data_IF_761209669860
#
_entry.id   IF_761209669860
#
_cell.length_a   1.000
_cell.length_b   1.000
_cell.length_c   1.000
_cell.angle_alpha   90.00
_cell.angle_beta   90.00
_cell.angle_gamma   90.00
#
_symmetry.space_group_name_H-M   'P 1'
#
loop_
_entity.id
_entity.type
_entity.pdbx_description
1 polymer ?
#
# COMPACT_ATOMS: atom_id res chain seq x y z
N UNK A 1 38.39 -5.50 84.12
CA UNK A 1 38.43 -4.18 83.04
C UNK A 1 38.38 -4.88 81.93
N UNK A 2 37.61 -3.95 81.25
CA UNK A 2 37.26 -4.22 79.65
C UNK A 2 37.72 -5.19 78.87
N UNK A 3 36.24 -5.75 78.59
CA UNK A 3 36.12 -6.93 77.00
C UNK A 3 36.33 -5.48 75.92
N UNK A 4 36.91 -5.78 74.56
CA UNK A 4 36.44 -4.82 73.74
C UNK A 4 35.40 -6.19 72.67
N UNK A 5 34.59 -5.55 71.78
CA UNK A 5 33.60 -6.34 71.40
C UNK A 5 33.55 -6.83 69.39
N UNK A 6 33.42 -7.69 69.52
CA UNK A 6 33.17 -8.14 67.70
C UNK A 6 32.78 -7.20 67.20
N UNK A 7 33.21 -6.68 65.66
CA UNK A 7 32.71 -6.11 64.72
C UNK A 7 31.60 -6.62 64.04
N UNK A 8 30.67 -6.51 64.04
CA UNK A 8 29.44 -7.03 62.83
C UNK A 8 29.42 -5.95 61.55
N UNK A 9 29.78 -6.41 60.75
CA UNK A 9 29.61 -5.59 59.27
C UNK A 9 27.93 -6.35 58.93
N UNK A 10 26.95 -5.01 59.34
CA UNK A 10 26.03 -5.68 58.92
C UNK A 10 25.90 -4.12 57.92
N UNK A 11 26.11 -3.81 56.68
CA UNK A 11 25.41 -2.85 55.72
C UNK A 11 24.03 -3.06 54.84
N UNK A 12 23.24 -2.99 55.71
CA UNK A 12 21.67 -3.34 54.79
C UNK A 12 21.10 -1.68 54.30
N UNK A 13 21.78 -1.05 53.81
CA UNK A 13 21.23 0.14 53.30
C UNK A 13 19.92 0.17 52.26
N UNK A 14 19.21 1.36 53.11
CA UNK A 14 18.08 0.78 52.13
C UNK A 14 17.58 1.54 50.68
N UNK A 15 17.98 0.29 49.61
CA UNK A 15 17.51 0.61 48.50
C UNK A 15 16.34 1.43 48.44
N UNK A 16 17.03 2.65 47.61
CA UNK A 16 16.15 3.40 47.40
C UNK A 16 14.83 3.25 46.06
N UNK A 17 13.99 3.09 46.33
CA UNK A 17 13.23 2.73 45.50
C UNK A 17 12.52 4.05 44.52
N UNK A 18 13.82 4.88 44.09
CA UNK A 18 13.45 6.25 43.60
C UNK A 18 13.51 5.89 41.87
N UNK A 19 14.09 4.85 41.32
CA UNK A 19 14.83 4.35 40.28
C UNK A 19 13.91 3.83 39.43
N UNK A 20 13.29 4.42 38.43
CA UNK A 20 12.07 3.99 37.78
C UNK A 20 12.57 2.51 36.99
N UNK A 21 12.01 1.61 37.09
CA UNK A 21 12.35 -0.06 36.69
C UNK A 21 11.94 0.01 35.03
N UNK A 22 12.58 -1.08 34.17
CA UNK A 22 12.42 -1.05 32.91
C UNK A 22 11.23 -0.86 32.14
N UNK A 23 10.22 -1.04 33.15
CA UNK A 23 8.58 -0.72 32.86
C UNK A 23 7.88 0.33 33.27
N UNK A 24 8.88 1.14 33.42
CA UNK A 24 8.24 2.95 34.64
C UNK A 24 7.54 3.33 33.26
N UNK A 25 7.39 3.37 32.16
CA UNK A 25 7.18 3.77 30.57
C UNK A 25 5.46 3.89 30.82
N UNK A 26 5.18 2.52 30.85
CA UNK A 26 4.00 2.54 30.86
C UNK A 26 3.79 1.78 29.46
N UNK A 27 2.24 1.45 28.91
CA UNK A 27 1.98 1.37 27.31
C UNK A 27 2.45 1.93 26.58
N UNK A 28 3.82 2.06 26.02
CA UNK A 28 4.06 2.89 24.57
C UNK A 28 2.63 2.81 23.52
N UNK A 29 2.15 4.04 23.17
CA UNK A 29 1.10 4.35 22.40
C UNK A 29 1.03 3.95 21.09
N UNK A 30 0.27 3.41 20.47
CA UNK A 30 0.23 2.36 19.11
C UNK A 30 0.36 3.78 18.32
N UNK A 31 1.82 3.29 17.40
CA UNK A 31 1.71 4.51 16.08
C UNK A 31 0.21 4.69 15.77
N UNK A 32 0.36 5.75 15.49
CA UNK A 32 -1.14 5.90 14.77
C UNK A 32 -0.85 7.25 13.45
N UNK A 33 -1.27 7.09 12.54
CA UNK A 33 -0.98 8.19 11.31
C UNK A 33 -2.29 9.08 10.87
N UNK A 34 -1.88 10.09 10.52
CA UNK A 34 -3.23 11.15 10.31
C UNK A 34 -3.13 10.92 8.68
N UNK A 35 -4.83 11.22 8.89
CA UNK A 35 -4.73 11.20 6.77
C UNK A 35 -3.85 11.42 6.15
N UNK A 36 -3.01 12.72 5.82
CA UNK A 36 -1.87 13.08 5.21
C UNK A 36 -0.94 12.07 4.83
N UNK A 37 -0.66 11.78 5.96
CA UNK A 37 0.65 10.42 6.27
C UNK A 37 -0.02 9.43 5.44
N UNK A 38 -1.60 8.99 6.04
CA UNK A 38 -1.87 7.88 5.13
C UNK A 38 -1.96 7.93 3.47
N UNK A 39 -2.34 9.18 3.21
CA UNK A 39 -2.17 9.53 1.75
C UNK A 39 -0.67 9.06 1.53
N UNK A 40 0.09 9.99 1.97
CA UNK A 40 1.41 9.80 1.81
C UNK A 40 2.11 8.51 1.48
N UNK A 41 1.47 7.75 2.43
CA UNK A 41 2.30 6.01 2.33
C UNK A 41 1.42 5.28 1.67
N UNK A 42 0.53 5.45 0.78
CA UNK A 42 -0.54 5.11 -0.40
C UNK A 42 0.38 5.51 -1.59
N UNK A 43 0.57 6.80 -1.53
CA UNK A 43 1.54 6.92 -2.89
C UNK A 43 3.03 6.33 -2.92
N UNK A 44 3.85 6.44 -1.84
CA UNK A 44 5.00 5.70 -1.95
C UNK A 44 4.83 4.48 -1.75
N UNK A 45 3.77 3.64 -1.04
CA UNK A 45 3.52 2.18 -1.67
C UNK A 45 3.19 1.78 -2.94
N UNK A 46 2.51 2.58 -3.69
CA UNK A 46 2.33 2.84 -5.00
C UNK A 46 3.07 2.76 -5.74
N UNK A 47 4.31 3.45 -6.06
CA UNK A 47 5.37 4.10 -6.63
C UNK A 47 6.45 2.67 -6.05
N UNK A 48 6.31 2.18 -5.17
CA UNK A 48 7.06 1.23 -4.92
C UNK A 48 6.69 -0.19 -5.51
N UNK A 49 5.35 -0.81 -5.58
CA UNK A 49 4.50 -1.29 -6.46
C UNK A 49 5.32 -1.66 -8.10
N UNK A 50 5.31 -0.51 -8.62
CA UNK A 50 5.86 0.01 -9.84
C UNK A 50 7.18 -0.52 -9.89
N UNK A 51 8.06 -0.57 -9.00
CA UNK A 51 9.49 -0.92 -9.28
C UNK A 51 9.38 -2.32 -8.23
N UNK A 52 8.80 -3.08 -7.90
CA UNK A 52 8.69 -4.39 -7.51
C UNK A 52 8.74 -4.62 -6.06
N UNK A 53 8.84 -3.63 -5.48
CA UNK A 53 9.33 -3.04 -4.02
C UNK A 53 8.36 -3.23 -2.93
N UNK A 54 7.10 -3.20 -3.15
CA UNK A 54 6.04 -3.26 -1.75
C UNK A 54 6.15 -3.99 -0.35
N UNK A 55 6.40 -5.04 -1.03
CA UNK A 55 6.33 -5.68 0.71
C UNK A 55 8.01 -5.43 1.11
N UNK A 56 8.81 -5.33 0.53
CA UNK A 56 9.88 -4.09 1.10
C UNK A 56 9.49 -2.89 1.57
N UNK A 57 9.03 -2.20 1.10
CA UNK A 57 8.45 -0.60 1.44
C UNK A 57 7.24 -1.34 2.92
N UNK A 58 6.74 -1.76 2.51
CA UNK A 58 5.77 -2.38 4.22
C UNK A 58 6.58 -2.62 5.15
N UNK A 59 7.57 -3.10 5.37
CA UNK A 59 8.72 -3.79 6.05
C UNK A 59 9.35 -2.98 6.58
N UNK A 60 10.03 -1.90 5.52
CA UNK A 60 10.32 -0.69 6.44
C UNK A 60 9.81 0.60 7.28
N UNK A 61 8.78 0.50 6.77
CA UNK A 61 7.60 1.44 7.31
C UNK A 61 7.02 1.13 8.66
N UNK A 62 6.99 -0.47 8.71
CA UNK A 62 6.24 -0.89 9.88
C UNK A 62 4.89 -1.30 9.39
N UNK A 63 4.35 -0.62 8.30
CA UNK A 63 2.87 -0.93 7.26
C UNK A 63 2.61 -2.45 7.03
N UNK A 64 1.31 -3.35 7.37
CA UNK A 64 0.92 -4.11 6.81
C UNK A 64 0.31 -3.65 5.44
N UNK A 65 -0.04 -4.94 4.95
CA UNK A 65 -0.97 -4.99 3.89
C UNK A 65 -2.54 -4.63 3.90
N UNK A 66 -3.20 -5.05 4.82
CA UNK A 66 -4.48 -5.04 5.36
C UNK A 66 -4.39 -3.21 5.74
N UNK A 67 -3.74 -2.57 6.33
CA UNK A 67 -3.61 -1.05 6.66
C UNK A 67 -3.76 -0.51 5.27
N UNK A 68 -2.80 -0.82 4.63
CA UNK A 68 -2.53 -0.54 2.81
C UNK A 68 -4.21 -0.77 2.44
N UNK A 69 -4.83 -2.15 2.35
CA UNK A 69 -5.91 -1.95 1.79
C UNK A 69 -7.24 -1.47 2.43
N UNK A 70 -7.19 -1.00 4.01
CA UNK A 70 -8.27 -0.14 4.47
C UNK A 70 -7.93 1.28 4.35
N UNK A 71 -6.86 1.88 4.09
CA UNK A 71 -6.41 3.25 3.48
C UNK A 71 -7.12 3.35 1.99
N UNK A 72 -6.88 2.45 1.17
CA UNK A 72 -7.20 2.51 -0.59
C UNK A 72 -8.65 2.87 0.11
N UNK A 73 -9.37 1.76 0.50
CA UNK A 73 -10.77 1.95 1.10
C UNK A 73 -11.09 3.12 1.28
N UNK A 74 -10.52 3.93 1.85
CA UNK A 74 -11.04 5.27 2.49
C UNK A 74 -10.77 6.22 1.65
N UNK A 75 -9.49 6.24 0.72
CA UNK A 75 -9.28 7.47 -0.28
C UNK A 75 -10.31 7.00 -1.48
N UNK A 76 -10.58 6.12 -1.81
CA UNK A 76 -12.05 5.57 -2.52
C UNK A 76 -12.88 6.12 -2.66
N UNK A 77 -13.24 6.55 -1.26
CA UNK A 77 -14.43 6.92 -0.44
C UNK A 77 -14.43 8.18 -0.27
N UNK A 78 -13.36 8.65 -0.69
CA UNK A 78 -13.28 10.27 -0.23
C UNK A 78 -13.04 11.05 1.17
N UNK A 79 -12.97 9.87 1.85
CA UNK A 79 -12.52 10.50 3.38
C UNK A 79 -11.74 10.52 4.40
N UNK A 80 -10.51 10.39 3.15
CA UNK A 80 -8.90 10.86 4.04
C UNK A 80 -9.19 12.14 3.20
N UNK A 81 -9.38 13.04 1.72
CA UNK A 81 -9.46 14.04 1.66
C UNK A 81 -9.45 15.06 2.35
N UNK A 82 -9.21 16.27 2.92
CA UNK A 82 -9.71 17.29 3.56
C UNK A 82 -9.57 17.60 5.47
N UNK A 83 -9.69 15.98 5.73
CA UNK A 83 -9.64 15.82 7.29
C UNK A 83 -7.96 16.05 8.10
N UNK A 84 -8.99 17.14 9.10
CA UNK A 84 -7.53 17.81 9.88
C UNK A 84 -7.24 16.51 10.90
N UNK A 85 -5.76 16.43 11.21
CA UNK A 85 -4.92 15.66 12.34
C UNK A 85 -6.04 16.03 13.64
N UNK A 86 -5.76 14.24 14.25
CA UNK A 86 -6.86 13.94 14.98
C UNK A 86 -8.82 14.28 14.94
N UNK A 87 -8.83 14.15 13.66
CA UNK A 87 -10.49 14.16 13.40
C UNK A 87 -10.54 12.65 13.34
N UNK A 88 -11.82 12.53 13.62
CA UNK A 88 -11.87 10.76 14.04
C UNK A 88 -12.72 10.31 12.37
N UNK A 89 -12.04 9.34 12.08
CA UNK A 89 -12.64 8.78 10.72
C UNK A 89 -13.60 7.83 11.34
N UNK A 90 -14.97 8.26 10.79
CA UNK A 90 -16.38 7.75 11.25
C UNK A 90 -16.34 6.04 9.93
N UNK A 91 -17.59 5.44 10.12
CA UNK A 91 -18.50 4.95 9.40
C UNK A 91 -18.37 5.79 8.10
N UNK A 92 -18.32 5.24 6.93
CA UNK A 92 -18.86 5.70 5.75
C UNK A 92 -20.38 6.06 5.16
N UNK A 93 -20.39 7.43 5.00
CA UNK A 93 -21.89 7.34 4.60
C UNK A 93 -22.35 7.15 3.65
N UNK A 94 -23.47 7.21 3.36
CA UNK A 94 -24.22 6.32 2.14
C UNK A 94 -23.30 6.85 1.03
N UNK A 95 -23.46 8.45 0.63
CA UNK A 95 -22.62 9.20 -0.17
C UNK A 95 -21.32 8.51 -0.36
N UNK A 96 -20.50 8.70 0.63
CA UNK A 96 -19.23 8.25 0.04
C UNK A 96 -19.31 6.69 -0.16
N UNK A 97 -19.87 5.76 0.28
CA UNK A 97 -19.90 4.48 0.04
C UNK A 97 -20.36 4.18 -1.34
N UNK A 98 -21.33 5.24 -2.05
CA UNK A 98 -21.52 5.42 -3.05
C UNK A 98 -20.41 5.97 -4.07
N UNK A 99 -19.56 6.93 -3.87
CA UNK A 99 -18.49 7.17 -4.18
C UNK A 99 -17.31 6.11 -4.54
N UNK A 100 -17.25 5.35 -3.61
CA UNK A 100 -16.57 4.17 -4.03
C UNK A 100 -16.38 3.46 -4.46
N UNK A 101 -17.72 3.34 -4.60
CA UNK A 101 -18.57 1.74 -5.90
C UNK A 101 -18.56 2.31 -6.95
N UNK A 102 -18.87 3.81 -7.33
CA UNK A 102 -18.88 4.31 -8.86
C UNK A 102 -17.42 4.42 -8.90
N UNK A 103 -16.54 4.82 -8.01
CA UNK A 103 -14.85 4.29 -8.59
C UNK A 103 -14.66 3.05 -9.04
N UNK A 104 -14.94 2.17 -8.52
CA UNK A 104 -14.47 0.34 -8.79
C UNK A 104 -15.05 0.07 -10.15
N UNK A 105 -16.61 0.87 -10.18
CA UNK A 105 -17.32 0.65 -11.37
C UNK A 105 -16.51 1.09 -12.99
N UNK A 106 -16.31 2.29 -12.35
CA UNK A 106 -15.22 2.77 -13.44
C UNK A 106 -13.94 2.46 -13.53
N UNK A 107 -13.32 1.99 -12.97
CA UNK A 107 -11.89 1.13 -13.45
C UNK A 107 -11.85 -0.04 -13.70
N UNK A 108 -12.95 -0.89 -13.56
CA UNK A 108 -13.35 -1.98 -14.20
C UNK A 108 -13.69 -1.70 -15.38
N UNK A 109 -14.63 -0.90 -15.56
CA UNK A 109 -15.16 -0.20 -17.30
C UNK A 109 -13.55 0.20 -18.20
N UNK A 110 -12.53 0.69 -17.21
CA UNK A 110 -11.30 1.55 -17.92
C UNK A 110 -10.93 0.06 -18.31
N UNK A 111 -10.51 -0.90 -17.17
CA UNK A 111 -9.50 -2.10 -17.91
C UNK A 111 -10.24 -2.73 -18.95
N UNK A 112 -11.63 -3.00 -18.85
CA UNK A 112 -12.37 -3.95 -20.22
C UNK A 112 -12.31 -2.76 -21.25
N UNK A 113 -12.26 -1.74 -21.78
CA UNK A 113 -11.60 -0.93 -22.74
C UNK A 113 -10.46 -1.29 -23.04
N UNK A 114 -9.73 -0.95 -22.39
CA UNK A 114 -8.26 -1.26 -22.75
C UNK A 114 -8.07 -2.41 -22.98
N UNK A 115 -8.35 -3.47 -22.64
CA UNK A 115 -8.51 -5.14 -23.09
C UNK A 115 -9.16 -5.04 -24.46
N UNK A 116 -10.32 -4.26 -24.66
CA UNK A 116 -10.82 -4.53 -26.31
C UNK A 116 -10.02 -3.42 -27.13
N UNK A 117 -9.78 -2.89 -27.20
CA UNK A 117 -8.61 -2.01 -27.36
C UNK A 117 -7.36 -2.79 -28.07
N UNK A 118 -6.89 -3.07 -27.07
CA UNK A 118 -5.96 -4.15 -27.59
C UNK A 118 -6.23 -5.37 -28.74
N UNK A 119 -7.28 -5.75 -28.15
CA UNK A 119 -7.98 -6.69 -29.14
C UNK A 119 -8.47 -6.39 -30.83
N UNK A 120 -8.89 -5.12 -31.07
CA UNK A 120 -9.20 -4.30 -32.14
C UNK A 120 -7.44 -4.21 -32.88
N UNK A 121 -6.44 -3.92 -32.37
CA UNK A 121 -5.26 -3.21 -32.39
C UNK A 121 -4.91 -4.58 -33.06
N UNK A 122 -4.93 -5.82 -32.34
CA UNK A 122 -4.64 -7.22 -33.05
C UNK A 122 -5.55 -7.66 -34.09
N UNK A 123 -6.32 -7.25 -34.28
CA UNK A 123 -7.29 -7.69 -35.39
C UNK A 123 -7.10 -6.73 -36.69
N UNK A 124 -6.70 -5.74 -36.28
CA UNK A 124 -6.24 -4.90 -37.75
C UNK A 124 -4.73 -4.86 -37.66
N UNK A 125 -3.63 -5.24 -37.55
CA UNK A 125 -2.80 -5.71 -37.61
C UNK A 125 -2.90 -7.47 -38.64
N UNK A 126 -3.76 -8.48 -38.07
CA UNK A 126 -4.15 -9.34 -38.92
C UNK A 126 -4.41 -9.21 -40.28
N UNK A 127 -5.72 -8.51 -40.29
CA UNK A 127 -6.08 -7.79 -41.48
C UNK A 127 -5.36 -7.16 -42.54
N UNK A 128 -4.17 -6.58 -41.69
CA UNK A 128 -3.07 -5.89 -42.96
C UNK A 128 -2.24 -6.70 -43.27
N UNK A 129 -1.85 -7.98 -42.60
CA UNK A 129 -0.80 -9.16 -43.06
C UNK A 129 -1.78 -9.97 -43.86
N UNK A 130 -2.83 -9.76 -44.04
CA UNK A 130 -3.79 -10.76 -45.17
C UNK A 130 -4.10 -10.05 -45.96
N UNK A 131 -4.15 -8.66 -46.11
CA UNK A 131 -4.19 -7.74 -47.14
C UNK A 131 -2.82 -7.86 -47.88
N UNK A 132 -2.02 -8.18 -46.94
CA UNK A 132 -0.17 -8.13 -47.83
C UNK A 132 -0.11 -9.53 -48.39
N UNK A 133 -0.70 -10.62 -47.75
CA UNK A 133 -0.67 -11.80 -48.59
C UNK A 133 -1.60 -12.01 -49.60
N UNK A 134 -2.57 -11.20 -49.70
CA UNK A 134 -3.73 -10.94 -50.65
C UNK A 134 -3.10 -10.45 -52.15
N UNK A 135 -2.19 -8.94 -51.68
CA UNK A 135 -1.43 -8.64 -52.82
C UNK A 135 -0.39 -9.32 -53.36
N UNK A 136 0.41 -9.98 -52.23
CA UNK A 136 1.33 -11.00 -53.32
C UNK A 136 1.36 -12.26 -53.89
N UNK A 137 -0.19 -12.65 -53.95
CA UNK A 137 -0.08 -13.67 -54.53
C UNK A 137 -1.17 -13.61 -55.31
N UNK A 138 -1.39 -12.10 -56.22
CA UNK A 138 -2.01 -11.88 -57.34
C UNK A 138 -1.00 -11.44 -58.25
N UNK A 139 0.23 -10.70 -57.64
CA UNK A 139 1.60 -10.34 -58.40
C UNK A 139 2.38 -11.83 -58.74
N UNK A 140 2.04 -12.97 -58.77
CA UNK A 140 2.28 -14.16 -59.23
C UNK A 140 2.00 -14.09 -60.69
N UNK A 141 2.96 -13.35 -61.51
CA UNK A 141 2.81 -13.86 -62.58
C UNK A 141 3.23 -15.04 -63.33
N UNK A 142 2.39 -15.90 -64.14
CA UNK A 142 2.29 -17.48 -63.85
C UNK A 142 3.87 -17.19 -64.83
N UNK A 143 4.85 -18.10 -64.17
CA UNK A 143 6.13 -18.36 -64.49
C UNK A 143 5.92 -19.16 -66.06
N UNK A 144 6.39 -18.63 -67.15
CA UNK A 144 6.45 -19.47 -68.44
C UNK A 144 7.82 -20.16 -68.35
N UNK A 145 7.46 -21.48 -68.52
CA UNK A 145 8.29 -22.81 -68.71
C UNK A 145 8.75 -23.11 -70.00
N UNK A 146 10.16 -22.99 -70.25
CA UNK A 146 10.45 -23.23 -71.37
C UNK A 146 10.53 -24.38 -72.56
#
# INVERSE_FOLDING_TARGET
MSSPSLIAVRDDSPMSKNSPGPRAGGPTPRRSFTPAQKLDHLAAYEDAISRNGGGAYSREQGIYSSQITEWRKLRDAGVLAGKKPGEKIGRLTPEQAEIARLRRQLDLTERRLETTGVALEIMSKMHELLENLSKSSRDETPRALP
#
